data_IF_549678005253
#
_entry.id   IF_549678005253
#
_cell.length_a   1.000
_cell.length_b   1.000
_cell.length_c   1.000
_cell.angle_alpha   90.00
_cell.angle_beta   90.00
_cell.angle_gamma   90.00
#
_symmetry.space_group_name_H-M   'P 1'
#
loop_
_entity.id
_entity.type
_entity.pdbx_description
1 polymer ?
#
# COMPACT_ATOMS: atom_id res chain seq x y z
N UNK A 1 10.19 -19.32 -22.82
CA UNK A 1 9.12 -18.78 -22.75
C UNK A 1 8.56 -17.68 -21.66
N UNK A 2 8.65 -16.94 -21.11
CA UNK A 2 8.01 -15.97 -19.90
C UNK A 2 6.25 -16.42 -19.73
N UNK A 3 5.98 -17.50 -19.07
CA UNK A 3 4.58 -17.80 -18.89
C UNK A 3 3.74 -16.74 -18.98
N UNK A 4 2.68 -16.28 -19.60
CA UNK A 4 1.82 -14.82 -19.39
C UNK A 4 1.36 -14.73 -17.61
N UNK A 5 1.07 -13.47 -17.12
CA UNK A 5 0.41 -13.54 -15.92
C UNK A 5 -0.83 -14.24 -15.79
N UNK A 6 -2.20 -14.06 -16.93
CA UNK A 6 -2.95 -15.03 -16.74
C UNK A 6 -3.19 -16.55 -17.16
N UNK A 7 -1.88 -17.38 -17.52
CA UNK A 7 -1.75 -18.50 -16.92
C UNK A 7 -1.35 -19.19 -16.04
N UNK A 8 -0.50 -17.91 -14.98
CA UNK A 8 -0.35 -18.44 -14.01
C UNK A 8 -1.08 -18.57 -12.94
N UNK A 9 -2.26 -17.75 -13.00
CA UNK A 9 -3.46 -17.91 -12.11
C UNK A 9 -4.50 -18.86 -12.23
N UNK A 10 -4.24 -19.48 -13.34
CA UNK A 10 -4.46 -21.34 -13.68
C UNK A 10 -3.93 -22.41 -12.54
N UNK A 11 -2.63 -21.96 -12.47
CA UNK A 11 -1.90 -22.69 -11.78
C UNK A 11 -2.21 -23.74 -10.17
N UNK A 12 -2.06 -24.41 -9.74
CA UNK A 12 -2.28 -25.18 -8.45
C UNK A 12 -1.49 -24.30 -7.50
N UNK A 13 0.08 -24.15 -7.57
CA UNK A 13 0.68 -23.32 -6.97
C UNK A 13 0.26 -21.87 -6.62
N UNK A 14 -0.86 -21.14 -7.25
CA UNK A 14 -1.27 -20.32 -7.14
C UNK A 14 -2.73 -20.35 -6.71
N UNK A 15 -3.43 -21.51 -6.76
CA UNK A 15 -4.67 -22.32 -5.51
C UNK A 15 -3.96 -22.22 -4.15
N UNK A 16 -2.52 -22.54 -3.74
CA UNK A 16 -2.53 -22.50 -2.88
C UNK A 16 -2.04 -21.42 -2.20
N UNK A 17 -1.25 -20.92 -3.03
CA UNK A 17 -0.79 -19.66 -2.34
C UNK A 17 -1.87 -18.75 -1.71
N UNK A 18 -3.06 -18.49 -2.66
CA UNK A 18 -4.37 -18.02 -2.71
C UNK A 18 -5.13 -18.57 -1.30
N UNK A 19 -5.28 -19.58 -1.10
CA UNK A 19 -5.51 -19.99 0.56
C UNK A 19 -5.14 -19.27 1.37
N UNK A 20 -3.54 -19.72 1.52
CA UNK A 20 -2.41 -19.59 3.13
C UNK A 20 -2.29 -18.04 2.90
N UNK A 21 -2.97 -17.50 1.41
CA UNK A 21 -2.72 -15.90 2.55
C UNK A 21 -4.38 -15.20 2.65
N UNK A 22 -5.58 -16.16 2.00
CA UNK A 22 -6.93 -16.22 2.57
C UNK A 22 -6.83 -16.57 4.16
N UNK A 23 -5.95 -17.60 4.52
CA UNK A 23 -5.98 -18.03 5.90
C UNK A 23 -5.21 -17.02 6.77
N UNK A 24 -4.15 -16.43 6.43
CA UNK A 24 -3.00 -15.82 6.99
C UNK A 24 -3.68 -14.10 7.36
N UNK A 25 -4.94 -13.91 6.74
CA UNK A 25 -5.72 -12.53 6.82
C UNK A 25 -7.40 -12.87 7.26
N UNK A 26 -7.31 -14.41 7.82
CA UNK A 26 -8.46 -14.64 8.62
C UNK A 26 -9.57 -14.56 7.60
N UNK A 27 -9.47 -15.00 6.09
CA UNK A 27 -10.83 -15.12 5.10
C UNK A 27 -11.89 -13.86 5.37
N UNK A 28 -11.13 -12.22 5.57
CA UNK A 28 -11.66 -11.52 5.68
C UNK A 28 -10.97 -10.27 4.92
N UNK A 29 -11.83 -8.76 4.43
CA UNK A 29 -11.15 -7.84 3.91
C UNK A 29 -10.24 -7.19 4.58
N UNK A 30 -9.00 -6.81 4.46
CA UNK A 30 -8.32 -5.91 5.30
C UNK A 30 -8.76 -4.40 5.96
N UNK A 31 -9.22 -4.02 4.63
CA UNK A 31 -9.35 -3.00 5.00
C UNK A 31 -10.54 -2.39 5.38
N UNK A 32 -11.83 -2.97 4.84
CA UNK A 32 -13.35 -2.98 5.84
C UNK A 32 -13.68 -3.91 6.43
N UNK A 33 -12.71 -5.73 6.92
CA UNK A 33 -13.60 -6.26 7.19
C UNK A 33 -14.33 -7.12 6.80
N UNK A 34 -15.18 -6.76 5.58
CA UNK A 34 -15.83 -7.89 4.63
C UNK A 34 -15.65 -9.23 4.68
N UNK A 35 -16.23 -10.04 4.76
CA UNK A 35 -16.00 -11.51 4.96
C UNK A 35 -17.15 -12.31 4.04
N UNK A 36 -18.15 -11.77 3.40
CA UNK A 36 -19.93 -12.24 2.50
C UNK A 36 -19.36 -12.73 1.59
N UNK A 37 -18.67 -10.89 0.69
CA UNK A 37 -18.49 -10.75 -0.75
C UNK A 37 -16.88 -11.60 -0.70
N UNK A 38 -16.84 -11.76 -2.28
CA UNK A 38 -16.00 -12.17 -2.80
C UNK A 38 -14.62 -11.23 -2.49
N UNK A 39 -13.51 -12.47 -1.72
CA UNK A 39 -12.57 -12.02 -1.47
C UNK A 39 -10.91 -12.34 -2.50
N UNK A 40 -10.63 -10.85 -2.73
CA UNK A 40 -9.71 -10.84 -3.89
C UNK A 40 -8.28 -10.82 -3.07
N UNK A 41 -7.58 -12.37 -3.74
CA UNK A 41 -6.19 -11.55 -2.98
C UNK A 41 -4.89 -10.69 -4.48
N UNK A 42 -4.71 -9.72 -3.63
CA UNK A 42 -4.57 -8.72 -4.31
C UNK A 42 -2.81 -8.78 -4.23
N UNK A 43 -1.49 -8.74 -5.46
CA UNK A 43 -0.16 -8.30 -4.97
C UNK A 43 -0.10 -6.48 -4.99
N UNK A 44 0.49 -6.13 -3.49
CA UNK A 44 1.06 -5.17 -3.43
C UNK A 44 1.76 -4.50 -4.21
N UNK A 45 2.67 -5.42 -5.11
CA UNK A 45 3.80 -4.92 -6.04
C UNK A 45 3.94 -6.39 -6.93
N UNK A 46 4.22 -6.01 -8.31
CA UNK A 46 5.02 -6.89 -8.85
C UNK A 46 6.43 -6.48 -9.40
N UNK A 47 6.59 -7.97 -8.93
CA UNK A 47 8.17 -7.56 -9.03
C UNK A 47 9.03 -8.44 -10.59
N UNK A 48 9.15 -8.04 -11.46
CA UNK A 48 9.87 -8.59 -12.92
C UNK A 48 10.71 -10.10 -12.52
N UNK A 49 10.20 -11.46 -13.36
CA UNK A 49 10.66 -12.17 -13.49
C UNK A 49 9.78 -13.19 -11.97
N UNK A 50 9.32 -12.45 -11.01
CA UNK A 50 9.06 -13.40 -10.16
C UNK A 50 7.20 -14.07 -10.30
N UNK A 51 7.35 -15.44 -10.17
CA UNK A 51 6.01 -15.83 -9.98
C UNK A 51 5.09 -15.13 -8.90
N UNK A 52 3.64 -15.39 -9.82
CA UNK A 52 2.64 -14.93 -8.83
C UNK A 52 2.58 -15.65 -7.18
N UNK A 53 2.79 -16.75 -7.28
CA UNK A 53 3.12 -17.75 -6.06
C UNK A 53 4.21 -17.52 -5.15
N UNK A 54 5.06 -17.03 -5.67
CA UNK A 54 6.44 -17.02 -5.08
C UNK A 54 6.66 -15.41 -3.92
N UNK A 55 5.14 -15.10 -3.61
CA UNK A 55 5.56 -13.87 -2.47
C UNK A 55 5.06 -14.19 -1.39
N UNK A 56 5.90 -13.65 -0.26
CA UNK A 56 5.33 -13.66 0.75
C UNK A 56 4.02 -13.21 1.15
N UNK A 57 3.23 -14.09 2.82
CA UNK A 57 1.33 -13.26 2.60
C UNK A 57 1.54 -11.79 3.11
N UNK A 58 2.79 -11.00 3.29
CA UNK A 58 2.84 -10.04 3.71
C UNK A 58 2.74 -8.53 2.61
N UNK A 59 3.55 -9.83 1.17
CA UNK A 59 3.68 -8.72 0.05
C UNK A 59 2.28 -9.18 -0.96
N UNK A 60 1.13 -9.41 -0.06
CA UNK A 60 -0.73 -10.07 -0.71
C UNK A 60 -1.11 -9.26 0.28
N UNK A 61 -2.47 -8.67 0.13
CA UNK A 61 -3.49 -8.31 0.72
C UNK A 61 -4.44 -9.11 0.15
N UNK A 62 -5.32 -9.38 1.46
CA UNK A 62 -6.69 -10.13 1.28
C UNK A 62 -8.18 -8.88 1.03
N UNK A 63 -8.87 -8.62 -0.06
CA UNK A 63 -9.53 -7.18 -0.45
C UNK A 63 -11.04 -8.21 -0.71
N UNK A 64 -12.18 -7.06 -0.31
CA UNK A 64 -13.30 -7.37 -1.42
C UNK A 64 -12.92 -7.20 -2.42
N UNK A 65 -14.19 -7.24 -3.39
CA UNK A 65 -14.34 -7.34 -4.58
C UNK A 65 -14.53 -5.55 -4.86
N UNK A 66 -15.32 -4.25 -3.40
CA UNK A 66 -15.29 -3.02 -3.66
C UNK A 66 -13.93 -2.31 -3.16
N UNK A 67 -13.08 -2.87 -1.87
CA UNK A 67 -11.91 -2.45 -1.77
C UNK A 67 -11.06 -2.71 -2.78
N UNK A 68 -10.75 -4.17 -3.30
CA UNK A 68 -9.91 -4.16 -4.32
C UNK A 68 -10.14 -2.93 -5.43
N UNK A 69 -11.09 -3.00 -6.35
CA UNK A 69 -11.29 -1.77 -7.18
C UNK A 69 -10.81 -0.78 -6.77
N UNK A 70 -11.39 -0.59 -5.63
CA UNK A 70 -10.75 0.89 -5.25
C UNK A 70 -9.23 1.21 -4.94
N UNK A 71 -8.63 0.21 -4.84
CA UNK A 71 -6.94 -0.02 -4.65
C UNK A 71 -6.50 0.36 -5.84
N UNK A 72 -6.78 -0.15 -6.99
CA UNK A 72 -6.62 -0.36 -8.36
C UNK A 72 -6.49 1.02 -9.13
N UNK A 73 -8.03 1.30 -8.81
CA UNK A 73 -8.06 2.99 -9.40
C UNK A 73 -6.99 3.97 -8.23
N UNK A 74 -6.87 3.76 -7.33
CA UNK A 74 -6.11 4.43 -6.90
C UNK A 74 -4.88 4.42 -6.97
N UNK A 75 -4.35 3.13 -7.31
CA UNK A 75 -3.16 3.18 -7.52
C UNK A 75 -2.90 3.65 -9.18
N UNK A 76 -3.51 3.59 -9.79
CA UNK A 76 -3.74 4.32 -11.16
C UNK A 76 -3.73 6.06 -11.15
N UNK A 77 -4.62 6.31 -10.19
CA UNK A 77 -4.24 7.83 -9.80
C UNK A 77 -2.73 8.65 -9.51
N UNK A 78 -2.23 7.11 -8.39
CA UNK A 78 -1.16 7.58 -7.88
C UNK A 78 0.33 7.91 -8.98
N UNK A 79 -0.19 7.05 -10.34
CA UNK A 79 0.74 6.31 -11.12
C UNK A 79 0.49 7.35 -12.17
N UNK A 80 -0.28 8.05 -12.28
CA UNK A 80 -0.74 8.92 -13.42
C UNK A 80 -0.12 10.78 -12.31
N UNK A 81 -0.08 10.99 -11.42
CA UNK A 81 0.22 12.00 -10.79
C UNK A 81 2.24 11.89 -10.77
N UNK A 82 2.26 10.40 -9.76
CA UNK A 82 3.89 10.15 -10.38
C UNK A 82 4.32 10.44 -11.78
N UNK A 83 3.60 10.16 -13.27
CA UNK A 83 4.15 10.61 -14.20
C UNK A 83 4.39 12.22 -14.75
N UNK A 84 3.26 12.96 -13.89
CA UNK A 84 3.38 14.67 -13.98
C UNK A 84 4.31 14.88 -13.25
N UNK A 85 5.21 14.89 -12.46
CA UNK A 85 6.72 15.41 -11.85
C UNK A 85 7.26 15.60 -12.28
N UNK A 86 7.83 16.87 -12.34
CA UNK A 86 8.76 16.75 -13.41
C UNK A 86 10.52 16.20 -12.47
N UNK A 87 10.95 16.00 -13.57
CA UNK A 87 12.05 14.89 -13.11
C UNK A 87 13.53 16.24 -12.60
N UNK A 88 13.59 17.11 -13.70
CA UNK A 88 14.63 18.38 -13.12
C UNK A 88 13.85 19.14 -11.65
N UNK A 89 12.83 18.75 -10.96
CA UNK A 89 12.59 19.20 -9.90
C UNK A 89 12.60 18.50 -9.28
N UNK A 90 11.98 17.36 -8.92
CA UNK A 90 12.45 15.97 -7.70
C UNK A 90 12.64 15.09 -8.88
N UNK A 91 13.70 14.30 -8.22
CA UNK A 91 14.02 12.95 -8.69
C UNK A 91 13.10 11.17 -8.31
N UNK A 92 12.85 10.68 -8.48
CA UNK A 92 12.48 9.38 -8.00
C UNK A 92 12.45 8.87 -6.91
N UNK A 93 14.06 9.27 -7.10
CA UNK A 93 14.16 8.33 -5.38
C UNK A 93 13.98 9.25 -4.47
N UNK A 94 14.21 10.47 -5.02
CA UNK A 94 13.53 11.65 -3.64
C UNK A 94 12.54 11.36 -3.21
N UNK A 95 11.43 11.43 -4.10
CA UNK A 95 9.69 10.86 -3.70
C UNK A 95 9.71 9.82 -3.22
N UNK A 96 10.58 8.72 -4.00
CA UNK A 96 10.17 7.43 -2.90
C UNK A 96 10.81 7.33 -1.07
N UNK A 97 11.91 8.32 -0.95
CA UNK A 97 12.67 8.62 0.26
C UNK A 97 11.43 9.16 0.83
N UNK A 98 10.91 10.22 0.82
CA UNK A 98 10.32 10.94 1.02
C UNK A 98 8.57 10.07 1.35
N UNK A 99 8.08 9.31 0.46
CA UNK A 99 7.19 8.41 0.97
C UNK A 99 7.04 7.56 2.27
N UNK A 100 8.52 6.85 1.70
CA UNK A 100 8.86 5.68 2.44
C UNK A 100 8.99 6.31 4.04
N UNK A 101 9.91 7.74 4.28
CA UNK A 101 9.53 8.32 5.65
C UNK A 101 8.50 8.80 6.14
N UNK A 102 7.06 9.01 5.59
CA UNK A 102 6.02 9.22 5.51
C UNK A 102 5.55 7.98 6.02
N UNK A 103 5.38 6.94 5.12
CA UNK A 103 5.23 5.88 6.44
C UNK A 103 5.65 4.84 6.93
N UNK A 104 6.75 5.62 7.72
CA UNK A 104 7.84 5.26 8.61
C UNK A 104 8.09 3.37 7.69
N UNK A 105 8.46 3.08 6.58
CA UNK A 105 8.79 2.08 6.24
C UNK A 105 10.45 1.72 6.64
N UNK A 106 10.85 1.01 7.30
CA UNK A 106 11.96 0.51 6.98
C UNK A 106 12.98 -0.02 5.89
N UNK A 107 13.73 1.29 5.47
CA UNK A 107 14.46 1.20 4.45
C UNK A 107 16.20 1.67 4.79
N UNK A 108 16.50 1.25 5.91
CA UNK A 108 17.56 2.10 5.92
C UNK A 108 18.85 1.70 5.38
N UNK A 109 18.88 -0.06 5.02
CA UNK A 109 19.77 -0.35 3.89
C UNK A 109 19.75 0.32 2.51
N UNK A 110 18.95 1.23 2.29
CA UNK A 110 18.46 1.20 1.10
C UNK A 110 19.37 3.47 1.10
N UNK A 111 19.38 4.07 2.32
CA UNK A 111 19.65 5.05 2.85
C UNK A 111 21.11 5.08 2.61
N UNK A 112 21.62 5.15 1.60
CA UNK A 112 23.29 5.37 0.85
C UNK A 112 23.60 6.85 1.28
N UNK A 113 23.12 7.61 1.65
CA UNK A 113 24.04 9.35 1.57
C UNK A 113 23.13 10.37 2.38
N UNK A 114 23.89 11.21 2.83
CA UNK A 114 23.17 12.43 3.42
C UNK A 114 21.71 12.63 2.99
N UNK A 115 21.51 13.03 1.97
CA UNK A 115 20.41 13.55 1.04
C UNK A 115 19.47 12.50 1.30
N UNK A 116 19.58 11.75 0.95
CA UNK A 116 18.41 10.12 0.93
C UNK A 116 18.11 9.97 2.61
N UNK A 117 18.58 10.07 3.74
CA UNK A 117 18.70 10.42 4.89
C UNK A 117 17.71 11.33 5.41
N UNK A 118 17.95 12.42 5.29
CA UNK A 118 17.37 13.84 5.00
C UNK A 118 15.76 13.55 4.07
N UNK A 119 15.63 13.37 3.16
CA UNK A 119 14.41 13.17 2.57
C UNK A 119 13.51 12.22 3.44
N UNK A 120 14.27 11.22 3.90
CA UNK A 120 13.29 10.09 4.57
C UNK A 120 12.41 11.12 5.89
N UNK A 121 13.84 11.55 6.47
CA UNK A 121 13.09 12.53 7.91
C UNK A 121 12.22 13.43 7.69
N UNK A 122 12.21 14.11 6.60
CA UNK A 122 11.72 15.52 6.36
C UNK A 122 9.95 14.24 6.17
N UNK A 123 9.88 13.00 5.49
CA UNK A 123 8.82 12.29 5.57
C UNK A 123 8.26 12.14 6.50
N UNK A 124 9.18 11.69 7.52
CA UNK A 124 8.32 11.55 8.56
C UNK A 124 7.87 12.85 9.52
N UNK A 125 8.49 13.65 9.15
CA UNK A 125 8.42 15.13 9.95
C UNK A 125 6.90 14.90 9.50
N UNK A 126 6.73 15.29 8.23
CA UNK A 126 5.31 15.21 7.49
C UNK A 126 3.92 14.31 8.31
N UNK A 127 4.67 13.12 8.55
CA UNK A 127 3.88 12.32 8.99
C UNK A 127 3.17 12.47 10.78
N UNK A 128 4.17 12.93 11.04
CA UNK A 128 3.70 13.57 12.57
C UNK A 128 3.22 14.60 12.42
N UNK A 129 3.35 15.59 11.66
CA UNK A 129 2.02 16.82 12.05
C UNK A 129 0.96 16.26 11.61
N UNK A 130 0.50 15.44 10.42
CA UNK A 130 -0.57 14.71 9.65
C UNK A 130 -1.31 14.60 11.23
N UNK A 131 -0.37 13.51 12.16
CA UNK A 131 -1.09 12.84 12.93
C UNK A 131 -1.58 13.77 13.81
N UNK A 132 -0.77 15.01 14.19
CA UNK A 132 -1.65 15.87 15.55
C UNK A 132 -2.33 16.46 14.88
N UNK A 133 -2.50 16.79 13.35
CA UNK A 133 -3.73 17.65 12.93
C UNK A 133 -4.76 16.33 12.63
N UNK A 134 -4.62 15.57 12.35
CA UNK A 134 -5.97 14.17 12.28
C UNK A 134 -6.51 14.19 13.79
N UNK A 135 -5.31 14.31 14.86
CA UNK A 135 -6.28 13.66 16.48
C UNK A 135 -7.00 15.14 16.90
N UNK A 136 -6.27 16.75 16.23
CA UNK A 136 -7.47 17.47 16.79
C UNK A 136 -8.51 17.94 15.98
N UNK A 137 -8.87 17.42 14.67
CA UNK A 137 -10.11 17.27 14.19
C UNK A 137 -11.20 16.11 14.76
N UNK A 138 -10.21 14.63 15.37
CA UNK A 138 -10.97 14.04 15.72
C UNK A 138 -11.57 14.36 17.04
N UNK A 139 -10.75 15.12 17.89
CA UNK A 139 -10.91 15.88 19.22
C UNK A 139 -12.65 16.54 19.26
N UNK A 140 -12.36 17.91 18.26
CA UNK A 140 -13.15 18.79 17.71
C UNK A 140 -14.95 18.08 17.39
N UNK A 141 -14.64 17.30 16.45
CA UNK A 141 -15.64 16.54 15.81
C UNK A 141 -16.74 15.59 17.17
N UNK A 142 -16.12 15.49 18.22
CA UNK A 142 -16.68 14.39 19.45
C UNK A 142 -17.00 16.15 20.47
N UNK A 143 -16.33 16.96 20.37
CA UNK A 143 -17.30 18.28 21.09
C UNK A 143 -18.30 18.98 20.63
N UNK A 144 -18.66 18.40 19.23
CA UNK A 144 -19.24 19.43 18.56
C UNK A 144 -21.23 18.03 18.43
N UNK A 145 -20.62 16.71 18.81
CA UNK A 145 -21.35 15.80 18.93
C UNK A 145 -22.01 16.03 20.30
N UNK A 146 -21.39 16.61 21.17
CA UNK A 146 -21.76 16.63 22.59
C UNK A 146 -22.70 18.01 22.64
N UNK A 147 -22.81 19.01 21.77
CA UNK A 147 -23.32 20.07 21.96
C UNK A 147 -24.70 19.95 21.19
N UNK A 148 -25.33 18.85 20.43
CA UNK A 148 -26.57 18.77 19.76
C UNK A 148 -27.18 18.14 20.41
N UNK A 149 -27.43 17.35 21.69
CA UNK A 149 -27.63 16.96 22.68
C UNK A 149 -27.99 17.89 23.72
#
# INVERSE_FOLDING_TARGET
>A
VAKSYRSQYLDPRWQKKRLQALEFYGFSCILCGEDEKTLHVHHKQYVPNKDVWDYSNLQLEVLCSDCHKSTHDEEDLLNEIIGLVPTCKVSRNELAFLIAGFCELDIEDKLYDANSKLIYRQGQLAEQQNAISRKFYYEQSKEADKNED
#
